data_IF_808692465323
#
_entry.id   IF_808692465323
#
_cell.length_a   1.000
_cell.length_b   1.000
_cell.length_c   1.000
_cell.angle_alpha   90.00
_cell.angle_beta   90.00
_cell.angle_gamma   90.00
#
_symmetry.space_group_name_H-M   'P 1'
#
loop_
_entity.id
_entity.type
_entity.pdbx_description
1 polymer ?
#
# COMPACT_ATOMS: atom_id res chain seq x y z
N UNK A 1 -7.51 1.93 3.67
CA UNK A 1 -7.88 1.10 2.57
C UNK A 1 -8.07 1.81 1.36
N UNK A 2 -7.82 2.69 0.51
CA UNK A 2 -8.32 3.05 -0.55
C UNK A 2 -8.53 2.01 -2.12
N UNK A 3 -9.82 1.68 -2.37
CA UNK A 3 -10.43 0.80 -3.40
C UNK A 3 -11.20 1.41 -4.51
N UNK A 4 -10.90 0.96 -5.54
CA UNK A 4 -12.25 1.42 -6.58
C UNK A 4 -13.22 0.14 -6.59
N UNK A 5 -14.38 0.55 -7.51
CA UNK A 5 -14.80 -0.31 -7.98
C UNK A 5 -14.97 -1.29 -9.37
N UNK A 6 -13.70 -1.09 -9.55
CA UNK A 6 -13.32 -1.79 -10.98
C UNK A 6 -12.82 -3.48 -10.11
N UNK A 7 -13.20 -4.34 -11.00
CA UNK A 7 -12.59 -5.74 -11.14
C UNK A 7 -11.83 -6.45 -12.03
N UNK A 8 -11.31 -5.77 -12.81
CA UNK A 8 -10.81 -6.19 -14.01
C UNK A 8 -9.32 -6.63 -13.96
N UNK A 9 -9.04 -6.68 -12.05
CA UNK A 9 -7.39 -7.66 -12.35
C UNK A 9 -7.51 -8.58 -10.79
N UNK A 10 -6.54 -9.02 -10.94
CA UNK A 10 -6.46 -10.16 -9.72
C UNK A 10 -6.29 -9.12 -8.47
N UNK A 11 -5.02 -7.90 -8.39
CA UNK A 11 -5.93 -7.38 -7.30
C UNK A 11 -6.52 -6.14 -7.29
N UNK A 12 -7.45 -5.87 -8.10
CA UNK A 12 -9.28 -5.08 -7.64
C UNK A 12 -9.77 -6.50 -7.52
N UNK A 13 -9.87 -7.64 -8.00
CA UNK A 13 -10.48 -8.81 -7.48
C UNK A 13 -10.64 -8.40 -5.58
N UNK A 14 -9.32 -8.87 -5.54
CA UNK A 14 -8.65 -8.84 -3.81
C UNK A 14 -8.98 -8.01 -2.68
N UNK A 15 -8.98 -6.41 -3.42
CA UNK A 15 -9.53 -5.53 -2.55
C UNK A 15 -10.96 -5.73 -2.54
N UNK A 16 -11.70 -6.24 -2.92
CA UNK A 16 -13.26 -6.83 -2.83
C UNK A 16 -13.35 -7.74 -1.51
N UNK A 17 -12.75 -8.73 -2.06
CA UNK A 17 -12.62 -9.53 -1.04
C UNK A 17 -11.86 -9.66 0.28
N UNK A 18 -10.99 -8.35 0.28
CA UNK A 18 -10.87 -8.15 1.78
C UNK A 18 -11.55 -7.06 2.23
N UNK A 19 -12.48 -6.00 1.48
CA UNK A 19 -13.39 -5.07 2.06
C UNK A 19 -14.23 -6.04 2.65
N UNK A 20 -15.15 -7.25 2.07
CA UNK A 20 -15.96 -7.88 2.56
C UNK A 20 -15.82 -9.12 3.80
N UNK A 21 -14.45 -9.75 3.43
CA UNK A 21 -13.80 -10.06 4.99
C UNK A 21 -13.70 -9.28 6.13
N UNK A 22 -13.54 -7.26 5.54
CA UNK A 22 -13.31 -6.76 7.07
C UNK A 22 -15.12 -6.74 7.56
N UNK A 23 -15.58 -6.48 6.12
CA UNK A 23 -17.37 -6.20 6.80
C UNK A 23 -18.13 -7.35 7.72
N UNK A 24 -17.60 -8.60 7.46
CA UNK A 24 -18.09 -9.92 7.77
C UNK A 24 -17.49 -10.36 9.51
N UNK A 25 -16.59 -9.57 9.74
CA UNK A 25 -15.51 -9.50 11.07
C UNK A 25 -15.88 -8.37 11.63
N UNK A 26 -16.48 -7.66 11.17
CA UNK A 26 -17.02 -6.16 12.01
C UNK A 26 -15.69 -5.60 12.23
N UNK A 27 -14.58 -5.73 11.55
CA UNK A 27 -13.29 -4.82 11.93
C UNK A 27 -13.61 -3.66 11.33
N UNK A 28 -13.42 -2.14 12.08
CA UNK A 28 -13.62 -0.70 12.14
C UNK A 28 -11.85 -0.96 11.03
N UNK A 29 -12.27 -0.82 9.68
CA UNK A 29 -11.37 -0.25 8.48
C UNK A 29 -11.95 0.79 7.80
N UNK A 30 -11.65 2.21 7.61
CA UNK A 30 -11.89 2.72 6.82
C UNK A 30 -11.70 2.49 5.17
N UNK A 31 -12.55 2.57 4.17
CA UNK A 31 -12.10 2.56 3.15
C UNK A 31 -12.98 3.37 2.18
N UNK A 32 -11.80 3.75 1.43
CA UNK A 32 -12.40 4.97 0.74
C UNK A 32 -11.94 4.99 -0.60
N UNK A 33 -12.41 5.50 -1.64
CA UNK A 33 -12.48 5.60 -2.83
C UNK A 33 -14.01 5.67 -4.13
N UNK A 34 -13.98 5.31 -5.32
CA UNK A 34 -14.88 5.58 -5.86
C UNK A 34 -15.82 4.12 -5.83
N UNK A 35 -17.12 4.01 -5.29
CA UNK A 35 -17.83 3.18 -4.96
C UNK A 35 -17.82 2.69 -3.43
N UNK A 36 -17.00 3.07 -2.46
CA UNK A 36 -17.12 3.33 -0.86
C UNK A 36 -17.01 4.98 -0.67
N UNK A 37 -16.46 5.51 0.56
CA UNK A 37 -16.51 6.94 1.43
C UNK A 37 -15.70 7.26 -0.40
N UNK A 38 -15.96 8.11 -0.59
CA UNK A 38 -15.34 9.70 -1.56
C UNK A 38 -14.31 10.19 -0.83
N UNK A 39 -13.20 10.75 -1.68
CA UNK A 39 -12.10 11.33 -1.14
C UNK A 39 -11.89 12.64 -2.07
N UNK A 40 -11.28 14.02 -1.52
CA UNK A 40 -11.05 14.46 -2.50
C UNK A 40 -9.61 14.62 -2.93
N UNK A 41 -8.65 14.42 -2.34
CA UNK A 41 -7.34 13.69 -2.37
C UNK A 41 -6.75 12.47 -1.67
N UNK A 42 -5.58 11.77 -2.70
CA UNK A 42 -5.31 10.79 -1.97
C UNK A 42 -4.60 10.73 -0.67
N UNK A 43 -3.77 11.23 0.09
CA UNK A 43 -3.43 11.60 1.24
C UNK A 43 -4.43 11.82 2.67
N UNK A 44 -5.66 11.81 2.22
CA UNK A 44 -6.89 11.77 3.48
C UNK A 44 -7.22 10.14 3.36
N UNK A 45 -7.04 9.36 2.28
CA UNK A 45 -7.08 7.44 3.12
C UNK A 45 -5.78 6.85 3.43
N UNK A 46 -4.66 8.18 3.39
CA UNK A 46 -3.32 7.61 4.36
C UNK A 46 -3.09 8.29 5.50
N UNK A 47 -2.84 9.50 5.63
CA UNK A 47 -2.41 10.28 6.45
C UNK A 47 -2.85 9.93 7.92
N UNK A 48 -4.39 9.61 8.15
CA UNK A 48 -4.89 9.71 8.97
C UNK A 48 -4.90 8.37 9.86
N UNK A 49 -3.58 7.72 9.36
CA UNK A 49 -3.82 5.93 9.74
C UNK A 49 -2.38 5.39 9.31
N UNK A 50 -2.35 4.92 11.03
CA UNK A 50 -1.08 4.33 11.35
C UNK A 50 -0.58 2.47 9.97
N UNK A 51 -1.86 2.23 9.91
CA UNK A 51 -1.52 1.46 8.71
C UNK A 51 -2.59 1.86 7.85
N UNK A 52 -1.94 1.33 6.37
CA UNK A 52 -2.79 1.03 5.26
C UNK A 52 -2.93 0.00 4.36
N UNK A 53 -4.00 -0.63 4.16
CA UNK A 53 -3.65 -1.75 3.00
C UNK A 53 -3.20 -1.16 1.80
N UNK A 54 -2.68 -1.86 1.14
CA UNK A 54 -2.28 -1.69 -0.26
C UNK A 54 -2.16 -2.70 -0.75
N UNK A 55 -2.60 -2.42 -2.54
CA UNK A 55 -2.93 -3.71 -2.81
C UNK A 55 -2.80 -3.34 -3.98
N UNK A 56 -1.51 -3.71 -4.98
CA UNK A 56 -1.56 -3.67 -6.15
C UNK A 56 -2.60 -4.13 -7.56
N UNK A 57 -2.43 -3.99 -8.62
CA UNK A 57 -3.21 -4.19 -9.64
C UNK A 57 -3.02 -5.78 -10.10
N UNK A 58 -1.66 -6.14 -9.96
CA UNK A 58 -0.93 -7.55 -10.48
C UNK A 58 0.22 -7.66 -9.53
N UNK A 59 0.61 -8.34 -9.31
CA UNK A 59 1.21 -9.50 -8.21
C UNK A 59 2.98 -9.62 -9.54
N UNK A 60 3.54 -8.68 -9.23
CA UNK A 60 5.17 -9.21 -10.63
C UNK A 60 5.84 -8.11 -10.11
N UNK A 61 7.53 -9.14 -10.25
CA UNK A 61 8.15 -8.73 -9.64
C UNK A 61 9.04 -6.73 -10.38
N UNK A 62 9.13 -6.40 -9.29
CA UNK A 62 9.56 -4.49 -9.41
C UNK A 62 8.25 -3.99 -9.39
N UNK A 63 7.00 -5.00 -9.86
CA UNK A 63 5.62 -3.93 -10.01
C UNK A 63 5.17 -2.94 -8.69
N UNK A 64 5.89 -1.99 -8.23
CA UNK A 64 5.16 -1.11 -7.40
C UNK A 64 4.81 -0.16 -7.95
N UNK A 65 3.52 0.92 -7.60
CA UNK A 65 3.20 2.06 -8.25
C UNK A 65 3.24 3.10 -6.98
N UNK A 66 2.66 4.35 -7.48
CA UNK A 66 1.89 5.22 -6.87
C UNK A 66 1.24 5.11 -5.06
N UNK A 67 0.69 3.70 -5.25
CA UNK A 67 0.00 3.39 -4.00
C UNK A 67 0.68 2.94 -2.52
N UNK A 68 1.70 2.28 -2.92
CA UNK A 68 2.37 2.34 -1.92
C UNK A 68 3.41 3.00 -1.80
N UNK A 69 4.23 4.21 -2.64
CA UNK A 69 4.51 5.45 -2.59
C UNK A 69 3.84 6.31 -1.50
N UNK A 70 2.77 6.08 -2.06
CA UNK A 70 1.47 7.80 -1.16
C UNK A 70 1.45 7.39 0.21
N UNK A 71 1.24 5.22 0.49
CA UNK A 71 1.15 5.47 1.85
C UNK A 71 2.33 5.75 2.85
N UNK A 72 3.67 5.74 1.86
CA UNK A 72 4.72 5.35 3.22
C UNK A 72 5.27 7.43 3.46
N UNK A 73 4.77 7.96 1.90
CA UNK A 73 4.82 9.74 2.02
C UNK A 73 4.16 10.15 3.08
N UNK A 74 2.93 9.65 3.23
CA UNK A 74 2.02 9.49 4.49
C UNK A 74 2.27 9.39 5.74
N UNK A 75 3.36 8.47 5.92
CA UNK A 75 4.06 7.70 7.23
C UNK A 75 2.82 6.51 7.59
N UNK A 76 1.98 6.20 6.88
CA UNK A 76 1.02 4.57 7.19
C UNK A 76 2.11 3.46 6.33
N UNK A 77 1.86 2.50 7.60
CA UNK A 77 2.95 1.61 7.43
C UNK A 77 2.14 0.38 6.68
N UNK A 78 2.59 0.28 5.45
CA UNK A 78 1.34 -0.56 4.00
C UNK A 78 1.70 -1.99 4.92
N UNK A 79 0.40 -2.84 4.61
CA UNK A 79 -0.04 -4.08 4.23
C UNK A 79 -0.30 -4.11 2.93
N UNK A 80 0.83 -4.39 2.31
CA UNK A 80 1.10 -4.64 1.19
C UNK A 80 0.92 -6.13 0.43
N UNK A 81 0.31 -5.95 -0.72
CA UNK A 81 0.07 -6.84 -1.45
C UNK A 81 0.39 -6.68 -3.18
N UNK A 82 1.81 -7.32 -3.41
CA UNK A 82 2.46 -6.71 -4.88
C UNK A 82 3.44 -7.17 -5.61
N UNK A 83 4.62 -6.54 -5.92
CA UNK A 83 5.88 -6.99 -5.91
C UNK A 83 6.74 -8.13 -5.03
N UNK A 84 6.86 -9.57 -5.16
CA UNK A 84 7.25 -9.95 -4.75
C UNK A 84 8.57 -9.54 -4.03
N UNK A 85 9.52 -8.97 -4.83
CA UNK A 85 10.51 -8.67 -4.50
C UNK A 85 10.22 -6.88 -3.76
N UNK A 86 9.74 -6.86 -3.50
CA UNK A 86 9.49 -5.59 -2.64
C UNK A 86 10.35 -4.99 -1.87
N UNK A 87 11.05 -5.80 -1.06
CA UNK A 87 12.50 -5.91 -0.06
C UNK A 87 13.72 -5.60 -0.31
N UNK A 88 13.56 -5.86 -2.19
CA UNK A 88 14.71 -5.62 -2.85
C UNK A 88 14.96 -3.31 -2.83
N UNK A 89 13.88 -2.94 -2.69
CA UNK A 89 13.50 -1.35 -3.22
C UNK A 89 13.03 -1.14 -1.77
N UNK A 90 13.04 -1.77 -0.70
CA UNK A 90 12.49 -1.18 0.61
C UNK A 90 12.94 -1.92 1.58
N UNK A 91 13.52 -1.14 3.11
CA UNK A 91 14.76 -2.43 3.86
C UNK A 91 13.14 -2.94 4.72
N UNK A 92 13.78 -3.89 4.81
CA UNK A 92 12.85 -5.31 5.67
C UNK A 92 12.22 -4.89 6.78
N UNK A 93 11.22 -4.97 6.86
CA UNK A 93 10.04 -4.71 7.98
C UNK A 93 9.82 -2.73 7.92
N UNK A 94 9.68 -2.48 6.80
CA UNK A 94 9.56 -1.38 6.95
C UNK A 94 7.82 -1.73 6.20
N UNK A 95 7.38 -2.57 6.10
CA UNK A 95 6.08 -2.80 5.30
C UNK A 95 5.61 -4.50 5.80
N UNK A 96 4.50 -4.68 5.89
CA UNK A 96 4.08 -5.88 5.90
C UNK A 96 3.65 -6.84 4.75
N UNK A 97 4.29 -7.64 4.08
CA UNK A 97 4.39 -8.28 3.02
C UNK A 97 3.37 -8.99 3.08
N UNK A 98 1.85 -9.51 2.51
CA UNK A 98 0.94 -10.46 2.25
C UNK A 98 1.28 -10.87 0.70
N UNK A 99 0.92 -12.28 0.73
CA UNK A 99 0.54 -12.75 -0.25
C UNK A 99 -1.12 -13.49 -0.32
N UNK A 100 -1.75 -13.77 0.27
CA UNK A 100 -2.96 -14.17 0.65
C UNK A 100 -3.97 -12.93 1.22
N UNK A 101 -5.47 -13.52 1.33
CA UNK A 101 -6.71 -12.55 1.78
C UNK A 101 -5.93 -13.13 3.41
N UNK A 102 -5.98 -14.10 3.52
CA UNK A 102 -5.76 -14.50 5.09
C UNK A 102 -4.54 -13.85 5.70
N UNK A 103 -3.55 -13.76 5.31
CA UNK A 103 -2.06 -12.72 5.41
C UNK A 103 -2.53 -11.64 5.79
N UNK A 104 -3.57 -10.76 4.81
CA UNK A 104 -3.81 -9.78 5.28
C UNK A 104 -4.87 -9.05 5.92
N UNK A 105 -5.71 -10.05 6.37
CA UNK A 105 -6.46 -10.12 7.12
C UNK A 105 -5.68 -10.25 8.61
N UNK A 106 -4.96 -11.02 8.83
CA UNK A 106 -3.96 -11.30 10.24
C UNK A 106 -3.28 -10.56 10.28
N UNK A 107 -2.87 -9.53 9.19
CA UNK A 107 -1.91 -8.35 9.35
C UNK A 107 -2.64 -7.15 10.35
N UNK A 108 -3.91 -7.01 9.70
CA UNK A 108 -4.77 -6.08 10.12
C UNK A 108 -5.42 -6.52 11.08
N UNK A 109 -5.80 -7.46 11.89
CA UNK A 109 -6.03 -7.93 13.58
C UNK A 109 -5.25 -7.61 14.15
N UNK A 110 -3.54 -7.59 13.79
CA UNK A 110 -2.26 -7.19 14.43
C UNK A 110 -1.51 -6.34 14.36
N UNK A 111 -2.66 -5.40 13.50
CA UNK A 111 -1.71 -3.92 13.81
C UNK A 111 -2.73 -2.48 14.84
N UNK A 112 -1.57 -2.83 15.68
CA UNK A 112 -1.35 -2.29 16.76
C UNK A 112 -0.55 -0.50 17.28
N UNK A 113 -0.54 -0.06 18.07
CA UNK A 113 0.56 1.08 18.12
C UNK A 113 1.87 0.70 18.49
N UNK A 114 1.92 -0.44 19.18
CA UNK A 114 3.06 -0.90 19.61
C UNK A 114 4.34 -1.28 18.58
N UNK A 115 2.96 -2.20 17.53
CA UNK A 115 3.65 -2.18 16.01
C UNK A 115 4.05 -0.93 15.65
N UNK A 116 3.66 -0.25 15.34
CA UNK A 116 3.29 1.03 14.71
C UNK A 116 4.62 1.63 14.64
N UNK A 117 5.06 1.96 16.19
CA UNK A 117 6.21 2.41 17.00
C UNK A 117 7.47 1.49 16.78
N UNK A 118 7.38 0.11 16.85
CA UNK A 118 8.39 -0.46 16.79
C UNK A 118 8.79 -0.08 14.91
N UNK A 119 8.05 0.01 14.33
CA UNK A 119 8.05 -0.27 12.71
C UNK A 119 8.75 1.32 12.64
N UNK A 120 8.17 2.21 12.54
CA UNK A 120 8.20 4.10 12.39
C UNK A 120 9.81 4.08 11.77
N UNK A 121 10.37 3.97 12.75
CA UNK A 121 12.09 4.01 12.55
C UNK A 121 12.58 3.91 11.03
N UNK A 122 12.09 2.59 10.31
CA UNK A 122 12.01 2.40 9.44
C UNK A 122 11.48 3.08 8.13
N UNK A 123 10.05 2.97 8.44
CA UNK A 123 9.52 3.89 7.73
C UNK A 123 9.51 5.02 7.50
N UNK A 124 10.23 6.04 8.35
CA UNK A 124 10.83 7.31 8.08
C UNK A 124 11.79 7.13 7.47
N UNK A 125 12.96 6.40 7.10
CA UNK A 125 14.18 6.16 6.17
C UNK A 125 13.41 5.54 4.83
N UNK A 126 12.35 5.30 4.91
CA UNK A 126 11.51 4.68 3.76
C UNK A 126 10.75 5.77 3.25
N UNK A 127 10.47 6.78 4.05
CA UNK A 127 9.52 7.86 3.60
C UNK A 127 10.18 8.83 2.54
N UNK A 128 12.06 8.81 3.27
CA UNK A 128 13.06 9.66 2.29
C UNK A 128 12.97 8.94 1.11
N UNK A 129 13.24 8.23 0.69
CA UNK A 129 13.52 7.12 -0.49
C UNK A 129 12.15 7.18 -1.35
N UNK A 130 10.82 7.24 -0.71
CA UNK A 130 9.49 7.36 -1.37
C UNK A 130 9.04 8.85 -2.26
N UNK A 131 9.99 9.92 -1.42
CA UNK A 131 10.41 11.22 -1.69
C UNK A 131 11.04 11.04 -3.28
N UNK A 132 12.19 10.59 -3.09
CA UNK A 132 13.29 10.06 -4.58
C UNK A 132 12.16 9.92 -5.59
N UNK A 133 11.35 9.12 -5.09
CA UNK A 133 10.87 7.80 -6.38
C UNK A 133 9.20 8.81 -6.50
N UNK A 134 8.60 9.77 -6.14
CA UNK A 134 7.47 10.45 -6.35
C UNK A 134 7.42 10.92 -7.92
N UNK A 135 8.22 11.19 -8.26
CA UNK A 135 8.53 11.62 -9.68
C UNK A 135 8.81 10.77 -10.35
N UNK A 136 8.77 9.15 -10.59
CA UNK A 136 8.84 8.03 -11.42
C UNK A 136 8.61 7.75 -12.70
N UNK A 137 7.84 8.76 -13.28
CA UNK A 137 7.03 9.15 -14.57
C UNK A 137 8.17 9.89 -15.26
N UNK A 138 8.68 10.75 -14.70
CA UNK A 138 10.05 12.02 -15.24
C UNK A 138 11.52 10.86 -14.59
N UNK A 139 11.78 9.87 -13.78
CA UNK A 139 12.81 8.96 -13.85
C UNK A 139 12.41 8.00 -14.57
N UNK A 140 11.43 7.67 -15.08
CA UNK A 140 11.27 6.55 -16.06
C UNK A 140 11.64 7.14 -17.51
N UNK A 141 11.03 8.06 -17.70
CA UNK A 141 11.75 9.29 -19.20
C UNK A 141 12.87 9.26 -19.19
N UNK A 142 13.50 10.02 -18.25
CA UNK A 142 15.06 9.95 -18.39
C UNK A 142 15.79 8.58 -18.10
N UNK A 143 15.43 7.69 -17.89
CA UNK A 143 16.12 6.59 -17.67
C UNK A 143 16.03 5.72 -19.51
N UNK A 144 15.11 6.11 -19.63
CA UNK A 144 14.52 5.65 -21.26
C UNK A 144 15.74 6.32 -22.22
N UNK A 145 15.15 7.77 -22.37
CA UNK A 145 16.81 8.87 -22.58
C UNK A 145 18.26 8.44 -22.62
N UNK A 146 18.58 7.46 -21.94
CA UNK A 146 19.86 7.54 -21.41
C UNK A 146 20.29 6.07 -22.36
N UNK A 147 19.44 5.19 -22.94
CA UNK A 147 19.78 4.17 -23.50
C UNK A 147 19.59 4.25 -25.08
N UNK A 148 19.33 5.35 -25.45
CA UNK A 148 19.50 6.29 -27.27
C UNK A 148 20.93 6.61 -27.24
#
# INVERSE_FOLDING_TARGET
>A
MIASARRYTQGHQLRHDVVDALRDEGLDVNVMGRGYAPFEQKHEGHAPYRFSVVIENVRADGYFTEKLIDALLCESIPIYWGAPDVDVHFDAGVLIACETLDEIMHAVRSSDIARYDKIRPALMRAKTKAEGLRNYRVLAAIMLRSEQ
#
